data_IF_712381921438
#
_entry.id   IF_712381921438
#
_cell.length_a   1.000
_cell.length_b   1.000
_cell.length_c   1.000
_cell.angle_alpha   90.00
_cell.angle_beta   90.00
_cell.angle_gamma   90.00
#
_symmetry.space_group_name_H-M   'P 1'
#
loop_
_entity.id
_entity.type
_entity.pdbx_description
1 polymer ?
#
# COMPACT_ATOMS: atom_id res chain seq x y z
N UNK A 1 45.16 -29.87 -31.66
CA UNK A 1 44.29 -29.36 -30.24
C UNK A 1 43.49 -28.41 -30.75
N UNK A 2 41.95 -28.65 -30.87
CA UNK A 2 40.64 -28.21 -30.22
C UNK A 2 40.53 -26.64 -29.61
N UNK A 3 39.44 -26.43 -30.12
CA UNK A 3 37.73 -26.69 -30.49
C UNK A 3 37.28 -24.82 -31.01
N UNK A 4 36.80 -24.59 -32.28
CA UNK A 4 35.40 -24.69 -32.17
C UNK A 4 34.38 -23.39 -31.31
N UNK A 5 33.89 -22.45 -31.97
CA UNK A 5 32.16 -22.31 -32.59
C UNK A 5 32.13 -20.99 -33.04
N UNK A 6 32.14 -20.65 -33.84
CA UNK A 6 30.81 -20.39 -34.78
C UNK A 6 29.44 -19.26 -34.36
N UNK A 7 29.29 -17.87 -34.26
CA UNK A 7 28.10 -17.67 -34.63
C UNK A 7 26.87 -18.15 -34.22
N UNK A 8 25.75 -17.39 -33.88
CA UNK A 8 24.66 -16.51 -33.93
C UNK A 8 23.80 -15.28 -33.28
N UNK A 9 24.36 -14.41 -34.67
CA UNK A 9 22.93 -13.52 -34.65
C UNK A 9 21.62 -13.72 -34.41
N UNK A 10 21.14 -13.31 -32.91
CA UNK A 10 19.93 -13.67 -32.60
C UNK A 10 19.18 -13.08 -33.76
N UNK A 11 18.46 -14.09 -34.40
CA UNK A 11 17.58 -13.67 -35.24
C UNK A 11 16.63 -13.36 -34.81
N UNK A 12 15.66 -12.05 -34.77
CA UNK A 12 14.28 -11.55 -34.38
C UNK A 12 14.20 -12.08 -35.75
N UNK A 13 12.89 -13.01 -35.43
CA UNK A 13 12.14 -12.98 -36.97
C UNK A 13 10.98 -12.22 -37.03
N UNK A 14 11.57 -10.69 -37.80
CA UNK A 14 10.53 -9.79 -38.46
C UNK A 14 10.23 -10.63 -39.62
N UNK A 15 8.96 -11.27 -39.41
CA UNK A 15 7.77 -11.43 -40.57
C UNK A 15 8.13 -10.20 -41.45
N UNK A 16 8.85 -10.93 -42.83
CA UNK A 16 8.99 -10.35 -43.69
C UNK A 16 7.94 -10.21 -44.57
N UNK A 17 7.03 -9.87 -44.05
CA UNK A 17 5.70 -8.72 -45.00
C UNK A 17 5.81 -7.88 -45.36
N UNK A 18 6.47 -7.50 -46.66
CA UNK A 18 6.70 -6.39 -47.46
C UNK A 18 5.48 -5.48 -47.28
N UNK A 19 5.12 -4.53 -45.96
CA UNK A 19 4.14 -3.31 -45.99
C UNK A 19 5.10 -1.83 -46.99
N UNK A 20 4.84 -2.51 -48.45
CA UNK A 20 5.34 -1.16 -49.10
C UNK A 20 4.18 -0.16 -49.65
N UNK A 21 4.68 1.14 -48.43
CA UNK A 21 3.82 2.21 -47.68
C UNK A 21 3.80 2.65 -46.78
N UNK A 22 4.03 1.67 -45.25
CA UNK A 22 4.23 2.20 -43.73
C UNK A 22 5.65 2.50 -43.63
N UNK A 23 5.22 4.03 -44.09
CA UNK A 23 6.39 5.18 -43.26
C UNK A 23 6.64 4.26 -41.49
N UNK A 24 8.02 4.22 -41.80
CA UNK A 24 8.12 4.01 -40.21
C UNK A 24 8.66 4.93 -39.21
N UNK A 25 7.64 5.25 -38.75
CA UNK A 25 7.54 6.54 -37.78
C UNK A 25 9.02 6.00 -36.44
N UNK A 26 9.92 6.64 -36.28
CA UNK A 26 10.98 6.50 -35.57
C UNK A 26 10.46 6.60 -33.59
N UNK A 27 10.65 5.26 -33.44
CA UNK A 27 9.90 5.18 -32.13
C UNK A 27 10.68 6.44 -31.47
N UNK A 28 9.31 7.20 -30.88
CA UNK A 28 9.30 8.60 -29.73
C UNK A 28 10.15 7.71 -28.89
N UNK A 29 11.33 8.71 -28.41
CA UNK A 29 11.75 8.25 -26.83
C UNK A 29 11.20 8.33 -26.10
N UNK A 30 11.29 7.24 -25.18
CA UNK A 30 10.08 7.13 -23.99
C UNK A 30 10.42 8.53 -23.01
N UNK A 31 9.53 9.38 -22.73
CA UNK A 31 9.78 9.99 -21.80
C UNK A 31 9.90 9.21 -20.32
N UNK A 32 10.59 9.64 -19.47
CA UNK A 32 11.37 9.13 -18.57
C UNK A 32 10.06 9.32 -17.56
N UNK A 33 9.44 8.61 -16.73
CA UNK A 33 8.15 8.39 -16.11
C UNK A 33 8.81 9.31 -14.68
N UNK A 34 7.70 9.97 -14.44
CA UNK A 34 8.33 10.53 -12.92
C UNK A 34 8.33 9.57 -12.37
N UNK A 35 9.95 9.95 -11.41
CA UNK A 35 10.30 9.07 -10.28
C UNK A 35 9.62 8.92 -8.92
N UNK A 36 8.43 8.88 -8.59
CA UNK A 36 7.82 8.12 -8.07
C UNK A 36 8.14 7.59 -7.73
N UNK A 37 9.34 7.25 -6.98
CA UNK A 37 9.89 6.10 -6.25
C UNK A 37 8.74 4.57 -6.37
N UNK A 38 9.37 3.83 -6.72
CA UNK A 38 8.62 2.63 -6.41
C UNK A 38 8.92 2.17 -5.14
N UNK A 39 8.55 2.48 -4.16
CA UNK A 39 8.53 2.41 -2.87
C UNK A 39 8.10 0.71 -2.70
N UNK A 40 8.98 -0.56 -2.70
CA UNK A 40 8.65 -1.52 -2.78
C UNK A 40 8.96 -1.89 -1.31
N UNK A 41 7.52 -2.22 -1.03
CA UNK A 41 7.33 -2.53 0.81
C UNK A 41 6.97 -3.61 1.01
N UNK A 42 8.03 -4.61 1.77
CA UNK A 42 7.69 -6.31 2.17
C UNK A 42 7.37 -6.03 3.44
N UNK A 43 5.76 -7.35 3.24
CA UNK A 43 5.37 -7.16 4.17
C UNK A 43 5.16 -8.72 4.81
N UNK A 44 5.66 -9.30 6.33
CA UNK A 44 5.25 -10.56 6.71
C UNK A 44 4.06 -10.88 6.92
N UNK A 45 3.58 -11.69 6.79
CA UNK A 45 2.10 -12.66 7.07
C UNK A 45 2.14 -13.38 7.12
N UNK A 46 1.19 -14.43 7.90
CA UNK A 46 1.23 -15.84 7.83
C UNK A 46 1.07 -16.83 6.73
N UNK A 47 1.01 -17.65 6.41
CA UNK A 47 1.19 -18.23 5.26
C UNK A 47 -0.22 -18.39 4.67
N UNK A 48 -1.20 -19.09 5.58
CA UNK A 48 -2.58 -19.36 5.31
C UNK A 48 -3.33 -17.71 5.27
N UNK A 49 -2.55 -16.84 5.41
CA UNK A 49 -3.10 -15.13 5.07
C UNK A 49 -2.71 -14.97 3.53
N UNK A 50 -1.39 -15.36 3.20
CA UNK A 50 -0.80 -15.45 2.05
C UNK A 50 -1.90 -15.90 0.73
N UNK A 51 -2.02 -16.91 0.99
CA UNK A 51 -2.27 -18.21 0.09
C UNK A 51 -3.97 -17.54 0.12
N UNK A 52 -4.88 -16.97 0.89
CA UNK A 52 -5.98 -16.64 0.81
C UNK A 52 -5.99 -15.09 -0.26
N UNK A 53 -5.31 -14.19 0.04
CA UNK A 53 -4.72 -13.14 -0.49
C UNK A 53 -4.50 -13.71 -1.94
N UNK A 54 -3.46 -14.50 -2.26
CA UNK A 54 -3.19 -15.01 -3.58
C UNK A 54 -4.48 -15.55 -4.57
N UNK A 55 -5.43 -16.30 -4.08
CA UNK A 55 -6.53 -16.77 -4.57
C UNK A 55 -7.75 -16.01 -4.92
N UNK A 56 -7.84 -14.70 -3.64
CA UNK A 56 -8.64 -13.50 -4.10
C UNK A 56 -7.99 -12.67 -5.14
N UNK A 57 -7.04 -13.07 -5.67
CA UNK A 57 -6.37 -11.80 -6.47
C UNK A 57 -6.46 -12.65 -7.64
N UNK A 58 -6.25 -13.91 -7.83
CA UNK A 58 -6.63 -14.79 -9.05
C UNK A 58 -8.03 -14.81 -9.50
N UNK A 59 -8.77 -14.87 -8.58
CA UNK A 59 -10.24 -14.50 -9.14
C UNK A 59 -10.86 -13.19 -9.56
N UNK A 60 -10.00 -12.19 -8.85
CA UNK A 60 -10.45 -10.72 -9.69
C UNK A 60 -9.38 -10.70 -10.75
N UNK A 61 -8.39 -11.53 -11.41
CA UNK A 61 -7.62 -11.40 -12.25
C UNK A 61 -6.77 -10.40 -12.22
N UNK A 62 -6.04 -10.10 -11.16
CA UNK A 62 -5.27 -8.85 -10.08
C UNK A 62 -3.97 -9.68 -9.73
N UNK A 63 -2.74 -8.62 -9.75
CA UNK A 63 -1.63 -9.12 -8.82
C UNK A 63 -1.79 -9.13 -7.26
N UNK A 64 -1.23 -10.30 -6.50
CA UNK A 64 -1.59 -9.88 -4.94
C UNK A 64 -0.84 -8.58 -4.76
N UNK A 65 0.13 -7.86 -5.23
CA UNK A 65 0.38 -6.57 -4.79
C UNK A 65 -0.87 -5.87 -4.75
N UNK A 66 -1.10 -5.32 -6.21
CA UNK A 66 -2.37 -4.52 -6.78
C UNK A 66 -3.58 -4.85 -5.48
N UNK A 67 -4.18 -6.12 -5.57
CA UNK A 67 -4.92 -6.00 -4.17
C UNK A 67 -4.66 -5.53 -2.85
N UNK A 68 -3.41 -6.10 -2.68
CA UNK A 68 -2.63 -5.59 -1.45
C UNK A 68 -3.09 -3.90 -1.11
N UNK A 69 -2.52 -3.29 -2.21
CA UNK A 69 -2.52 -1.75 -2.22
C UNK A 69 -3.97 -1.49 -2.15
N UNK A 70 -5.13 -2.21 -3.22
CA UNK A 70 -6.14 -1.37 -3.48
C UNK A 70 -6.96 -1.73 -1.15
N UNK A 71 -6.82 -2.84 -0.73
CA UNK A 71 -7.27 -2.92 0.47
C UNK A 71 -6.73 -2.24 1.23
N UNK A 72 -5.09 -1.49 1.79
CA UNK A 72 -4.62 -0.73 2.13
C UNK A 72 -5.33 0.67 2.03
N UNK A 73 -5.58 1.07 1.20
CA UNK A 73 -6.15 2.54 0.65
C UNK A 73 -7.50 2.25 0.94
N UNK A 74 -8.33 1.65 0.69
CA UNK A 74 -9.56 1.45 1.47
C UNK A 74 -9.82 1.24 3.26
N UNK A 75 -8.70 0.42 3.68
CA UNK A 75 -8.42 0.74 4.72
C UNK A 75 -8.11 1.72 5.60
N UNK A 76 -6.92 2.61 5.16
CA UNK A 76 -7.16 3.81 4.92
C UNK A 76 -7.98 4.42 5.27
N UNK A 77 -8.54 4.94 4.37
CA UNK A 77 -9.89 5.74 3.98
C UNK A 77 -11.01 5.46 5.40
N UNK A 78 -11.25 4.30 5.12
CA UNK A 78 -11.94 3.86 6.35
C UNK A 78 -11.52 4.35 7.76
N UNK A 79 -10.42 4.04 7.95
CA UNK A 79 -9.44 4.32 9.68
C UNK A 79 -9.67 5.52 9.76
N UNK A 80 -9.36 6.28 8.48
CA UNK A 80 -9.69 7.78 9.21
C UNK A 80 -10.95 8.69 8.94
N UNK A 81 -12.22 7.71 8.44
CA UNK A 81 -13.36 8.06 8.86
C UNK A 81 -13.63 7.82 9.79
N UNK A 82 -13.07 6.42 10.44
CA UNK A 82 -13.49 6.15 12.24
C UNK A 82 -12.76 6.77 12.97
N UNK A 83 -11.15 7.88 12.57
CA UNK A 83 -10.84 8.45 13.06
C UNK A 83 -11.37 10.22 13.32
N UNK A 84 -12.47 9.79 11.90
CA UNK A 84 -13.31 11.46 12.26
C UNK A 84 -14.46 11.65 12.94
N UNK A 85 -14.78 10.65 13.46
CA UNK A 85 -16.59 9.99 14.16
C UNK A 85 -15.33 10.03 15.73
N UNK A 86 -14.44 10.80 16.20
CA UNK A 86 -13.85 10.56 17.77
C UNK A 86 -14.65 11.30 18.42
N UNK A 87 -15.70 12.17 18.12
CA UNK A 87 -16.07 13.52 18.88
C UNK A 87 -16.58 13.02 20.26
N UNK A 88 -17.12 11.73 20.54
CA UNK A 88 -18.34 11.52 21.47
C UNK A 88 -17.32 10.66 22.11
N UNK A 89 -16.60 9.76 22.18
CA UNK A 89 -15.75 8.87 23.36
C UNK A 89 -14.80 9.59 23.51
N UNK A 90 -13.76 10.24 23.11
CA UNK A 90 -12.36 11.01 23.96
C UNK A 90 -13.27 12.13 24.43
N UNK A 91 -14.17 13.24 23.93
CA UNK A 91 -14.52 13.61 24.69
C UNK A 91 -15.65 13.82 26.10
N UNK A 92 -16.17 12.25 26.26
CA UNK A 92 -17.10 11.71 27.57
C UNK A 92 -15.64 10.98 27.84
N UNK A 93 -14.52 10.73 27.98
CA UNK A 93 -12.95 10.47 27.91
C UNK A 93 -12.81 11.77 28.71
N UNK A 94 -12.56 12.50 28.26
CA UNK A 94 -12.21 13.65 28.71
C UNK A 94 -12.50 14.43 29.63
N UNK A 95 -13.96 14.39 30.36
CA UNK A 95 -14.93 15.10 30.39
C UNK A 95 -14.80 14.08 31.72
N UNK A 96 -14.73 12.84 32.13
CA UNK A 96 -14.49 11.70 32.80
C UNK A 96 -13.58 12.37 33.83
N UNK A 97 -12.24 12.06 33.03
CA UNK A 97 -10.97 12.73 33.45
C UNK A 97 -11.19 14.05 34.15
N UNK A 98 -11.83 14.71 33.84
CA UNK A 98 -11.97 16.43 34.40
C UNK A 98 -12.76 15.81 35.64
N UNK A 99 -13.72 15.37 35.65
CA UNK A 99 -14.38 14.91 37.09
C UNK A 99 -14.04 14.40 38.28
N UNK A 100 -13.05 13.04 37.28
CA UNK A 100 -11.71 12.59 38.60
C UNK A 100 -11.14 13.66 39.14
N UNK A 101 -10.46 14.40 38.22
CA UNK A 101 -9.58 15.30 38.55
C UNK A 101 -9.77 16.26 39.59
N UNK A 102 -11.39 16.35 39.89
CA UNK A 102 -12.04 17.71 40.53
C UNK A 102 -12.31 17.13 41.71
N UNK A 103 -13.11 15.74 41.95
CA UNK A 103 -12.91 14.82 43.07
C UNK A 103 -11.72 14.41 44.17
N UNK A 104 -10.94 14.16 43.39
CA UNK A 104 -9.23 13.85 44.18
C UNK A 104 -8.71 15.66 44.63
N UNK A 105 -9.15 16.20 43.73
CA UNK A 105 -8.60 17.79 44.26
C UNK A 105 -10.00 18.09 45.60
N UNK A 106 -11.08 17.75 45.55
CA UNK A 106 -11.81 18.08 46.71
C UNK A 106 -11.30 17.20 48.00
N UNK A 107 -11.62 15.34 47.67
CA UNK A 107 -10.43 14.86 48.76
C UNK A 107 -9.29 15.21 49.46
N UNK A 108 -8.03 15.51 48.80
CA UNK A 108 -6.57 16.12 49.04
C UNK A 108 -7.03 17.77 50.05
N UNK A 109 -8.45 18.45 49.61
CA UNK A 109 -8.16 19.89 50.14
C UNK A 109 -8.76 19.17 51.45
N UNK A 110 -10.04 18.54 51.44
CA UNK A 110 -10.53 17.89 52.77
C UNK A 110 -10.21 17.35 53.63
N UNK A 111 -9.24 16.64 53.41
CA UNK A 111 -7.55 15.33 54.24
C UNK A 111 -6.94 16.52 54.99
N UNK A 112 -6.68 18.02 54.11
CA UNK A 112 -5.80 19.14 54.29
C UNK A 112 -6.96 20.28 55.18
N UNK A 113 -7.94 20.00 55.76
CA UNK A 113 -9.03 20.35 56.50
C UNK A 113 -9.14 19.80 57.72
N UNK A 114 -9.23 18.50 57.63
CA UNK A 114 -9.55 17.80 58.89
C UNK A 114 -8.53 18.19 60.56
N UNK A 115 -9.00 17.74 61.18
CA UNK A 115 -8.49 18.77 62.92
C UNK A 115 -7.29 18.65 63.13
#
# INVERSE_FOLDING_TARGET
MKRRAASAATDVEQLGIGFEGIEVIAPTPPEPAPDTMRQIVSLRMPDALLARVEEAAQARGVSPSSLMRALIAAGLDRSYAAVRDPSDMAAELAELRRSVDRIASRLARGEAKGP
#
